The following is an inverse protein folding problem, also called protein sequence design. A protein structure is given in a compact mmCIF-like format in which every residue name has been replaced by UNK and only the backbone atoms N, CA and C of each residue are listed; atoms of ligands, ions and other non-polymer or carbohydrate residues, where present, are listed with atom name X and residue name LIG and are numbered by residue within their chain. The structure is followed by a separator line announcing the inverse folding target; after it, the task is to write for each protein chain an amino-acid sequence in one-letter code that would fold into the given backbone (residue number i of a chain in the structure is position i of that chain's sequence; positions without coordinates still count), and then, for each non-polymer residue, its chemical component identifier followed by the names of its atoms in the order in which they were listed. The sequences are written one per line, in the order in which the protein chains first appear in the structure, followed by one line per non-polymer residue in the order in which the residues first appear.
data_IF_260548226415
#
_entry.id   IF_260548226415
#
_cell.length_a   1.000
_cell.length_b   1.000
_cell.length_c   1.000
_cell.angle_alpha   90.00
_cell.angle_beta   90.00
_cell.angle_gamma   90.00
#
_symmetry.space_group_name_H-M   'P 1'
#
loop_
_entity.id
_entity.type
_entity.pdbx_description
1 polymer ?
#
# COMPACT_ATOMS: atom_id res chain seq x y z
N UNK A 1 -1.20 20.75 -14.39
CA UNK A 1 -2.35 20.68 -13.81
C UNK A 1 -2.44 18.95 -12.75
N UNK A 2 -2.35 18.51 -11.82
CA UNK A 2 -2.63 17.78 -11.28
C UNK A 2 -3.90 16.55 -11.17
N UNK A 3 -3.91 15.97 -11.13
CA UNK A 3 -5.51 14.82 -12.00
C UNK A 3 -6.05 15.26 -10.47
N UNK A 4 -7.57 14.36 -10.75
CA UNK A 4 -7.98 13.85 -9.20
C UNK A 4 -7.83 13.51 -8.43
N UNK A 5 -7.29 12.22 -8.57
CA UNK A 5 -6.43 11.11 -8.08
C UNK A 5 -5.44 11.79 -7.51
N UNK A 6 -4.53 12.44 -7.98
CA UNK A 6 -3.59 12.85 -7.03
C UNK A 6 -4.04 13.96 -6.34
N UNK A 7 -5.59 14.68 -6.00
CA UNK A 7 -5.92 15.54 -5.70
C UNK A 7 -6.40 14.52 -4.39
N UNK A 8 -7.22 13.62 -4.39
CA UNK A 8 -7.48 12.64 -3.42
C UNK A 8 -5.88 11.99 -2.48
N UNK A 9 -5.07 11.79 -3.65
CA UNK A 9 -4.16 11.13 -2.66
C UNK A 9 -3.51 12.27 -1.53
N UNK A 10 -3.59 13.15 -2.05
CA UNK A 10 -2.90 14.78 -1.36
C UNK A 10 -3.83 15.27 -0.04
N UNK A 11 -4.61 14.61 -0.40
CA UNK A 11 -5.99 15.45 0.55
C UNK A 11 -6.32 14.29 1.37
N UNK A 12 -6.10 12.66 1.47
CA UNK A 12 -5.51 11.72 2.51
C UNK A 12 -4.08 12.04 3.46
N UNK A 13 -3.17 12.35 2.00
CA UNK A 13 -2.24 12.08 3.67
C UNK A 13 -1.99 13.31 4.30
N UNK A 14 -2.65 14.72 3.83
CA UNK A 14 -2.45 15.79 4.85
C UNK A 14 -3.14 15.30 5.79
N UNK A 15 -4.45 14.56 6.04
CA UNK A 15 -6.03 14.51 6.98
C UNK A 15 -5.08 13.53 8.10
N UNK A 16 -4.59 12.29 7.30
CA UNK A 16 -4.11 11.21 8.33
C UNK A 16 -2.58 12.29 8.64
N UNK A 17 -2.11 12.57 8.10
CA UNK A 17 -0.50 13.59 8.87
C UNK A 17 -1.33 14.52 10.25
N UNK A 18 -2.51 15.15 9.77
CA UNK A 18 -3.24 15.96 10.76
C UNK A 18 -3.62 15.13 11.54
N UNK A 19 -3.97 14.34 11.90
CA UNK A 19 -4.94 13.21 12.69
C UNK A 19 -3.80 12.71 13.85
N UNK A 20 -2.46 12.21 12.84
CA UNK A 20 -1.32 11.64 14.23
C UNK A 20 -0.77 12.53 14.74
N UNK A 21 -0.63 14.22 14.33
CA UNK A 21 0.19 15.33 15.21
C UNK A 21 -0.96 15.39 16.03
N UNK A 22 -2.37 15.22 15.62
CA UNK A 22 -3.45 15.64 17.06
C UNK A 22 -3.66 14.03 18.35
N UNK A 23 -2.77 12.92 18.23
CA UNK A 23 -2.68 12.08 18.62
C UNK A 23 -1.17 12.15 19.45
N UNK A 24 -1.84 11.99 21.03
CA UNK A 24 -1.19 11.72 21.90
C UNK A 24 0.09 10.56 21.82
N UNK A 25 1.50 10.74 21.93
CA UNK A 25 2.29 9.78 21.94
C UNK A 25 1.59 8.08 22.76
N UNK A 26 0.91 7.69 23.50
CA UNK A 26 0.63 6.89 23.97
C UNK A 26 -0.64 6.06 22.56
N UNK A 27 -1.03 6.88 21.93
CA UNK A 27 -2.63 6.47 20.82
C UNK A 27 -1.42 5.98 19.55
N UNK A 28 -0.52 6.70 19.29
CA UNK A 28 0.71 6.86 18.55
C UNK A 28 1.20 5.51 18.31
N UNK A 29 1.74 4.45 19.84
CA UNK A 29 2.32 3.41 20.43
C UNK A 29 1.53 2.91 19.89
N UNK A 30 0.16 2.62 20.62
CA UNK A 30 -0.92 1.58 20.27
C UNK A 30 -1.40 1.61 19.00
N UNK A 31 -1.47 2.44 18.03
CA UNK A 31 -1.45 2.31 16.35
C UNK A 31 -0.52 1.48 16.05
N UNK A 32 0.76 2.22 16.43
CA UNK A 32 2.27 1.15 15.78
C UNK A 32 2.12 -0.41 16.27
N UNK A 33 1.82 -0.53 17.69
CA UNK A 33 1.64 -2.02 17.74
C UNK A 33 0.38 -2.84 17.40
N UNK A 34 -0.66 -2.34 16.53
CA UNK A 34 -1.90 -2.84 15.75
C UNK A 34 -1.37 -3.30 14.80
N UNK A 35 -0.69 -2.36 13.85
CA UNK A 35 0.15 -3.30 12.53
C UNK A 35 1.66 -4.14 12.70
N UNK A 36 2.07 -4.35 14.23
CA UNK A 36 3.38 -4.91 14.09
C UNK A 36 3.39 -6.45 13.18
N UNK A 37 2.15 -7.10 13.02
CA UNK A 37 2.30 -8.16 12.58
C UNK A 37 2.26 -8.09 10.63
N UNK A 38 1.70 -7.06 10.61
CA UNK A 38 1.43 -6.54 9.06
C UNK A 38 3.33 -6.18 8.65
N UNK A 39 3.76 -5.09 9.60
CA UNK A 39 5.03 -5.17 9.42
C UNK A 39 6.08 -6.02 9.22
N UNK A 40 6.00 -6.79 10.25
CA UNK A 40 6.65 -8.59 10.10
C UNK A 40 6.37 -9.22 8.66
N UNK A 41 5.14 -9.44 8.02
CA UNK A 41 4.82 -9.55 6.71
C UNK A 41 5.77 -9.06 5.98
N UNK A 42 5.41 -7.74 6.17
CA UNK A 42 6.26 -6.50 5.17
C UNK A 42 7.75 -6.84 4.91
N UNK A 43 8.23 -7.59 6.18
CA UNK A 43 9.61 -7.62 6.15
C UNK A 43 9.94 -8.97 5.45
N UNK A 44 9.11 -10.10 5.68
CA UNK A 44 9.18 -11.34 5.00
C UNK A 44 9.04 -11.03 3.47
N UNK A 45 7.80 -10.22 3.01
CA UNK A 45 8.37 -10.14 1.46
C UNK A 45 9.01 -9.74 0.74
N UNK A 46 9.56 -8.23 1.80
CA UNK A 46 10.64 -7.76 1.22
C UNK A 46 12.13 -8.81 0.82
N UNK A 47 12.34 -9.48 1.88
CA UNK A 47 13.20 -10.43 1.78
C UNK A 47 13.45 -11.57 0.69
N UNK A 48 12.35 -12.12 0.50
CA UNK A 48 11.70 -12.63 -0.52
C UNK A 48 11.80 -11.93 -2.10
N UNK A 49 12.05 -10.66 -2.08
CA UNK A 49 11.69 -9.76 -3.40
C UNK A 49 13.20 -9.62 -3.44
N UNK A 50 14.24 -9.14 -2.37
CA UNK A 50 15.59 -8.90 -2.16
C UNK A 50 16.34 -9.83 -2.82
N UNK A 51 15.58 -11.78 -2.51
CA UNK A 51 16.76 -12.40 -2.54
C UNK A 51 16.81 -13.30 -3.88
N UNK A 52 15.70 -13.39 -4.31
CA UNK A 52 15.22 -13.84 -5.34
C UNK A 52 14.46 -13.34 -6.94
N UNK A 53 14.56 -11.66 -6.83
CA UNK A 53 13.62 -11.64 -7.97
C UNK A 53 13.95 -9.96 -7.96
N UNK A 54 15.03 -9.24 -7.14
CA UNK A 54 15.62 -7.95 -7.14
C UNK A 54 15.94 -7.75 -8.71
N UNK A 55 17.30 -8.82 -8.96
CA UNK A 55 17.95 -8.70 -10.15
C UNK A 55 17.46 -8.47 -11.18
N UNK A 56 16.39 -9.31 -11.45
CA UNK A 56 15.25 -9.30 -12.62
C UNK A 56 14.53 -7.56 -12.60
N UNK A 57 13.83 -7.44 -11.56
CA UNK A 57 13.71 -6.15 -11.53
C UNK A 57 14.12 -4.96 -11.72
N UNK A 58 15.21 -4.87 -11.42
CA UNK A 58 16.77 -3.69 -11.52
C UNK A 58 16.86 -3.08 -12.81
N UNK A 59 17.20 -4.50 -13.81
CA UNK A 59 17.19 -4.34 -15.41
C UNK A 59 16.38 -4.06 -16.06
N UNK A 60 15.08 -4.78 -15.65
CA UNK A 60 13.48 -4.29 -16.54
C UNK A 60 12.97 -3.37 -16.08
N UNK A 61 12.76 -2.72 -14.85
CA UNK A 61 11.87 -1.87 -14.82
C UNK A 61 12.63 -0.14 -14.24
N UNK A 62 13.42 -0.73 -13.41
CA UNK A 62 13.94 0.11 -12.88
C UNK A 62 14.90 0.90 -13.86
N UNK A 63 15.73 0.78 -14.51
CA UNK A 63 17.08 1.43 -15.23
C UNK A 63 16.00 1.71 -16.40
N UNK A 64 14.58 1.09 -16.96
CA UNK A 64 13.69 1.71 -18.10
C UNK A 64 12.93 2.51 -17.63
N UNK A 65 12.88 2.77 -16.00
CA UNK A 65 11.86 3.67 -15.69
C UNK A 65 10.36 3.91 -16.20
N UNK A 66 9.94 2.11 -16.44
CA UNK A 66 8.68 1.88 -16.81
C UNK A 66 8.11 1.42 -15.77
N UNK A 67 8.33 0.83 -14.32
CA UNK A 67 7.45 0.20 -13.18
C UNK A 67 6.39 -0.44 -13.79
N UNK A 68 6.43 -2.07 -14.23
CA UNK A 68 5.39 -2.55 -14.80
C UNK A 68 4.25 -2.73 -13.62
N UNK A 69 4.18 -2.25 -12.58
CA UNK A 69 3.30 -2.58 -11.01
C UNK A 69 2.45 -1.16 -11.24
N UNK A 70 3.08 0.26 -12.19
CA UNK A 70 2.83 1.29 -12.00
C UNK A 70 1.83 1.26 -13.42
N UNK A 71 0.34 1.04 -13.54
CA UNK A 71 -0.17 1.19 -15.07
C UNK A 71 -0.07 2.17 -15.35
N UNK A 72 -1.06 2.20 -16.84
CA UNK A 72 -1.25 3.76 -17.75
C UNK A 72 -2.01 4.64 -16.95
N UNK A 73 -2.88 3.90 -15.78
CA UNK A 73 -4.16 5.33 -14.91
C UNK A 73 -3.72 5.78 -13.62
N UNK A 74 -3.24 4.97 -12.92
CA UNK A 74 -2.42 5.55 -11.86
C UNK A 74 -2.15 4.17 -10.90
N UNK A 75 -1.59 4.75 -9.68
CA UNK A 75 -1.04 3.68 -9.11
C UNK A 75 -2.46 3.20 -7.99
N UNK A 76 -2.94 1.60 -7.76
CA UNK A 76 -3.69 1.96 -6.88
C UNK A 76 -3.46 1.95 -5.29
N UNK A 77 -3.90 2.66 -4.72
CA UNK A 77 -3.85 2.56 -3.17
C UNK A 77 -4.65 2.61 -2.13
N UNK A 78 -4.71 1.96 -1.44
CA UNK A 78 -5.75 1.82 -0.05
C UNK A 78 -5.12 3.13 1.11
N UNK A 79 -6.51 3.38 1.46
CA UNK A 79 -6.45 4.65 2.57
C UNK A 79 -5.16 4.06 3.87
N UNK A 80 -5.34 2.94 4.09
CA UNK A 80 -4.42 2.03 5.05
C UNK A 80 -2.84 2.14 4.74
N UNK A 81 -2.68 1.94 3.25
CA UNK A 81 -1.56 2.09 2.90
C UNK A 81 -0.88 3.58 3.47
N UNK A 82 -1.25 4.84 3.37
CA UNK A 82 -1.23 5.85 3.62
C UNK A 82 -1.02 5.99 5.06
N UNK A 83 -1.89 5.40 6.21
CA UNK A 83 -2.30 5.36 7.22
C UNK A 83 -1.36 4.88 8.16
N UNK A 84 -0.32 3.74 7.52
CA UNK A 84 0.52 3.02 7.79
C UNK A 84 1.70 4.11 7.88
N UNK A 85 2.13 4.23 6.18
CA UNK A 85 3.30 5.51 6.38
C UNK A 85 3.51 6.28 6.99
N UNK A 86 1.94 7.11 7.11
CA UNK A 86 2.35 8.17 8.25
C UNK A 86 2.27 7.91 9.62
N UNK A 87 2.15 6.59 10.37
CA UNK A 87 2.81 6.20 11.51
C UNK A 87 4.52 5.99 11.42
N UNK A 88 4.57 5.33 10.09
CA UNK A 88 5.93 5.28 10.12
C UNK A 88 7.14 5.80 9.85
N UNK A 89 6.44 7.44 9.50
CA UNK A 89 7.24 8.15 8.70
C UNK A 89 7.39 9.17 9.47
N UNK A 90 9.18 9.87 9.72
CA UNK A 90 8.82 11.81 10.21
C UNK A 90 7.95 12.48 9.46
N UNK A 91 8.23 13.27 9.27
CA UNK A 91 7.85 14.80 8.54
C UNK A 91 8.63 14.98 7.44
N UNK A 92 10.13 14.68 7.75
CA UNK A 92 11.34 15.03 6.82
C UNK A 92 10.68 14.04 5.49
N UNK A 93 10.31 12.51 5.74
CA UNK A 93 9.69 11.52 5.06
C UNK A 93 8.83 12.02 4.46
N UNK A 94 7.75 12.36 4.50
CA UNK A 94 6.66 12.70 4.31
C UNK A 94 6.47 13.85 3.39
N UNK A 95 7.11 14.91 3.62
CA UNK A 95 7.14 16.06 2.93
C UNK A 95 7.51 15.79 1.73
N UNK A 96 8.66 15.14 1.12
CA UNK A 96 8.88 14.42 -0.83
C UNK A 96 7.31 14.18 -1.10
N UNK A 97 6.46 13.11 -0.36
CA UNK A 97 5.51 12.74 -0.63
C UNK A 97 4.65 13.86 -1.11
N UNK A 98 4.30 14.75 -0.79
CA UNK A 98 3.37 15.62 -0.05
C UNK A 98 3.61 16.48 -2.04
N UNK A 99 5.14 17.01 -1.68
CA UNK A 99 5.25 17.69 -3.06
C UNK A 99 4.95 17.23 -4.39
N UNK A 100 5.51 15.66 -4.44
CA UNK A 100 5.65 15.23 -5.26
C UNK A 100 3.74 15.51 -5.77
N UNK A 101 2.47 14.85 -5.27
CA UNK A 101 1.16 14.98 -5.33
C UNK A 101 0.85 16.23 -5.87
N UNK A 102 1.87 17.57 -5.23
CA UNK A 102 1.12 19.04 -5.83
C UNK A 102 2.19 19.30 -6.79
N UNK A 103 2.96 18.48 -7.79
CA UNK A 103 3.69 18.64 -8.86
C UNK A 103 3.16 17.94 -10.30
N UNK A 104 3.60 18.08 -11.09
CA UNK A 104 3.31 17.49 -12.39
C UNK A 104 4.23 16.31 -12.09
N UNK A 105 3.49 15.06 -12.33
CA UNK A 105 4.44 13.63 -12.45
C UNK A 105 5.85 14.07 -13.85
N UNK A 106 7.34 13.69 -13.38
CA UNK A 106 8.03 13.88 -14.01
C UNK A 106 8.40 13.08 -14.94
N UNK A 107 7.74 12.99 -15.83
CA UNK A 107 7.49 11.70 -16.59
C UNK A 107 7.66 10.30 -16.84
N UNK A 108 7.36 10.03 -15.17
CA UNK A 108 6.81 8.59 -14.92
C UNK A 108 5.80 8.19 -14.57
N UNK A 109 5.70 6.76 -14.77
CA UNK A 109 4.27 6.58 -14.83
C UNK A 109 3.38 6.37 -13.38
N UNK A 110 4.55 6.52 -11.89
CA UNK A 110 3.83 6.86 -10.98
C UNK A 110 4.13 8.52 -10.13
N UNK A 111 3.37 8.62 -9.53
CA UNK A 111 3.48 10.16 -9.01
C UNK A 111 4.46 9.94 -7.95
N UNK A 112 4.88 8.97 -7.15
CA UNK A 112 5.85 8.43 -6.14
C UNK A 112 6.93 7.69 -6.52
N UNK A 113 6.76 7.89 -7.81
CA UNK A 113 8.29 7.57 -8.09
C UNK A 113 9.34 8.44 -8.59
N UNK A 114 10.46 8.53 -7.93
CA UNK A 114 11.61 9.75 -8.05
C UNK A 114 12.95 9.09 -8.54
N UNK A 115 13.72 9.28 -8.97
CA UNK A 115 15.15 9.18 -9.20
C UNK A 115 16.07 8.14 -8.57
N UNK A 116 15.82 8.45 -6.83
CA UNK A 116 16.03 7.55 -5.78
C UNK A 116 15.23 6.34 -6.23
N UNK A 117 14.63 6.22 -6.46
CA UNK A 117 13.45 4.72 -6.30
C UNK A 117 12.13 5.43 -5.90
N UNK A 118 11.59 4.69 -5.00
CA UNK A 118 9.88 4.99 -4.63
C UNK A 118 10.08 5.57 -3.17
N UNK A 119 9.10 7.05 -3.37
CA UNK A 119 9.53 7.76 -2.16
C UNK A 119 8.47 7.74 -0.68
N UNK A 120 7.95 6.21 -0.96
CA UNK A 120 7.08 5.59 0.11
C UNK A 120 8.03 4.85 0.95
N UNK A 121 8.37 4.78 2.16
CA UNK A 121 8.82 4.21 3.26
C UNK A 121 8.72 2.64 3.25
N UNK A 122 7.32 2.67 2.89
CA UNK A 122 6.42 1.33 3.26
C UNK A 122 5.67 1.45 2.03
N UNK A 123 6.34 0.63 1.01
CA UNK A 123 5.16 0.51 -0.65
C UNK A 123 4.18 -0.09 -0.56
N UNK A 124 2.90 0.60 -1.09
CA UNK A 124 1.59 0.28 -0.89
C UNK A 124 1.07 -1.53 -1.33
N UNK A 125 0.62 -2.33 -0.71
CA UNK A 125 0.53 -3.44 -0.33
C UNK A 125 0.79 -3.69 -2.22
N UNK A 126 -0.48 -3.07 -2.96
CA UNK A 126 -0.74 -3.60 -4.44
C UNK A 126 0.55 -3.77 -5.03
N UNK A 127 1.83 -3.02 -5.02
CA UNK A 127 2.54 -2.91 -5.51
C UNK A 127 3.13 -3.82 -4.65
N UNK A 128 3.51 -3.76 -4.43
CA UNK A 128 4.50 -4.81 -2.88
C UNK A 128 4.20 -6.61 -3.35
N UNK A 129 3.13 -6.64 -3.84
CA UNK A 129 2.40 -7.90 -4.08
C UNK A 129 2.12 -8.27 -5.67
N UNK A 130 3.06 -7.54 -6.42
CA UNK A 130 3.06 -7.55 -7.87
C UNK A 130 4.24 -7.89 -8.52
N UNK A 131 3.73 -9.29 -9.14
CA UNK A 131 4.58 -9.75 -9.84
C UNK A 131 4.31 -9.60 -11.70
N UNK A 132 5.18 -9.05 -12.29
CA UNK A 132 4.94 -8.60 -13.64
C UNK A 132 5.15 -11.00 -14.74
N UNK A 133 4.20 -10.79 -15.70
CA UNK A 133 4.06 -11.66 -16.60
C UNK A 133 5.26 -12.89 -16.78
N UNK A 134 6.43 -11.43 -17.38
CA UNK A 134 7.69 -11.90 -17.59
C UNK A 134 8.88 -12.19 -16.41
N UNK A 135 8.70 -11.99 -15.01
CA UNK A 135 8.55 -12.56 -14.13
C UNK A 135 8.53 -13.21 -13.21
N UNK A 136 7.20 -13.85 -13.38
CA UNK A 136 6.69 -15.18 -13.18
C UNK A 136 7.22 -16.58 -14.09
N UNK A 137 6.84 -16.33 -15.28
CA UNK A 137 7.77 -17.15 -16.39
C UNK A 137 9.34 -17.42 -16.33
N UNK A 138 9.98 -16.44 -15.78
CA UNK A 138 11.41 -16.70 -16.09
C UNK A 138 12.10 -16.93 -14.81
N UNK A 139 11.46 -16.80 -13.71
CA UNK A 139 11.74 -16.80 -12.42
C UNK A 139 10.95 -17.87 -11.45
N UNK A 140 10.09 -18.13 -11.69
CA UNK A 140 8.63 -18.73 -9.96
C UNK A 140 8.16 -20.12 -11.18
N UNK A 141 7.89 -20.22 -12.29
CA UNK A 141 7.49 -21.05 -12.92
C UNK A 141 8.63 -22.08 -13.46
N UNK A 142 8.31 -23.27 -12.36
CA UNK A 142 9.40 -24.56 -12.42
C UNK A 142 9.94 -24.01 -11.43
N UNK A 143 10.20 -24.09 -10.40
CA UNK A 143 10.38 -23.32 -9.02
C UNK A 143 9.60 -23.82 -7.98
N UNK A 144 9.22 -24.90 -7.87
CA UNK A 144 8.35 -25.21 -6.78
C UNK A 144 8.36 -24.79 -5.62
N UNK A 145 9.44 -24.46 -5.07
CA UNK A 145 9.79 -23.70 -3.51
C UNK A 145 9.51 -22.27 -3.61
N UNK A 146 9.59 -21.62 -5.02
CA UNK A 146 9.82 -20.10 -5.11
C UNK A 146 8.40 -19.90 -5.28
N UNK A 147 7.32 -20.85 -5.68
CA UNK A 147 5.66 -20.87 -6.09
C UNK A 147 5.47 -20.78 -4.46
N UNK A 148 5.72 -22.33 -3.92
CA UNK A 148 5.17 -22.41 -2.47
C UNK A 148 5.32 -20.67 -1.61
N UNK A 149 6.72 -20.95 -1.50
CA UNK A 149 6.92 -19.32 -0.58
C UNK A 149 6.08 -18.13 -1.35
N UNK A 150 5.64 -17.85 -2.23
CA UNK A 150 5.16 -16.89 -3.15
C UNK A 150 3.50 -16.92 -2.60
N UNK A 151 3.35 -18.20 -3.11
CA UNK A 151 1.63 -18.43 -2.30
C UNK A 151 1.41 -18.21 -0.82
N UNK A 152 2.31 -18.89 -0.19
CA UNK A 152 2.22 -18.15 1.28
C UNK A 152 2.37 -17.01 2.07
N UNK A 153 3.32 -16.13 1.09
CA UNK A 153 2.95 -14.73 0.73
C UNK A 153 1.20 -14.44 0.40
N UNK A 154 1.25 -14.35 -0.36
CA UNK A 154 -0.51 -14.02 -0.82
C UNK A 154 -1.27 -14.87 0.30
N UNK A 155 -1.46 -15.48 0.91
CA UNK A 155 -2.51 -16.07 1.82
C UNK A 155 -2.57 -15.22 2.74
N UNK A 156 -0.72 -15.28 3.76
CA UNK A 156 -0.75 -14.11 4.57
C UNK A 156 -1.29 -13.14 4.41
N UNK A 157 -1.17 -12.40 2.97
CA UNK A 157 -1.58 -11.18 2.62
C UNK A 157 -2.81 -11.11 3.00
N UNK A 158 -3.78 -12.17 2.85
CA UNK A 158 -5.12 -11.95 2.63
C UNK A 158 -5.75 -11.49 3.87
N UNK A 159 -5.16 -12.18 4.98
CA UNK A 159 -5.17 -11.94 6.95
C UNK A 159 -5.76 -10.42 6.70
N UNK A 160 -4.79 -9.35 6.19
CA UNK A 160 -4.45 -7.93 6.42
C UNK A 160 -5.48 -7.52 5.78
N UNK A 161 -5.54 -7.95 4.28
CA UNK A 161 -6.45 -7.37 3.30
C UNK A 161 -7.87 -7.89 2.55
N UNK A 162 -8.01 -9.19 2.84
CA UNK A 162 -9.64 -9.74 2.12
C UNK A 162 -10.53 -9.72 3.78
N UNK A 163 -11.32 -9.04 3.61
CA UNK A 163 -12.27 -8.20 4.14
C UNK A 163 -13.55 -9.53 4.59
N UNK A 164 -13.18 -10.66 4.24
CA UNK A 164 -14.24 -12.06 4.40
C UNK A 164 -13.98 -12.37 5.75
N UNK A 165 -13.11 -11.47 6.63
CA UNK A 165 -13.16 -11.34 8.47
C UNK A 165 -12.95 -10.03 8.68
N UNK A 166 -12.37 -9.87 10.15
CA UNK A 166 -12.00 -8.54 10.39
C UNK A 166 -10.40 -8.25 10.27
N UNK A 167 -10.00 -7.77 9.52
CA UNK A 167 -8.31 -7.04 8.70
C UNK A 167 -8.16 -5.97 9.12
N UNK A 168 -7.21 -5.81 9.16
CA UNK A 168 -6.15 -4.89 9.41
C UNK A 168 -6.52 -3.36 8.45
N UNK A 169 -6.77 -3.65 7.62
CA UNK A 169 -7.33 -2.38 6.39
C UNK A 169 -8.29 -1.77 6.43
N UNK A 170 -9.62 -2.77 7.00
CA UNK A 170 -10.67 -2.38 7.38
C UNK A 170 -10.75 -1.58 8.48
N UNK A 171 -10.19 -2.69 9.59
CA UNK A 171 -9.76 -1.79 11.01
C UNK A 171 -9.27 -0.28 10.82
N UNK A 172 -8.37 -0.05 10.64
CA UNK A 172 -7.55 0.90 9.99
C UNK A 172 -8.71 2.12 9.58
N UNK A 173 -9.34 1.91 8.61
CA UNK A 173 -10.61 3.07 7.88
C UNK A 173 -11.38 3.50 9.17
N UNK A 174 -12.08 2.07 9.59
CA UNK A 174 -12.94 2.76 10.80
C UNK A 174 -12.52 3.35 11.93
N UNK A 175 -11.17 2.88 12.15
CA UNK A 175 -10.83 3.79 13.21
C UNK A 175 -10.16 5.47 13.24
N UNK A 176 -10.55 5.80 11.50
CA UNK A 176 -10.27 6.98 10.94
C UNK A 176 -11.32 7.61 10.95
N UNK A 177 -12.03 6.85 10.25
CA UNK A 177 -13.68 7.28 10.51
C UNK A 177 -14.33 7.28 11.76
N UNK A 178 -13.76 6.94 12.85
CA UNK A 178 -14.45 7.35 14.20
C UNK A 178 -13.67 8.44 14.67
N UNK A 179 -12.92 9.19 14.04
CA UNK A 179 -12.08 10.45 13.87
C UNK A 179 -12.53 11.32 13.06
N UNK A 180 -13.88 11.54 12.50
CA UNK A 180 -14.11 12.35 11.81
C UNK A 180 -13.47 12.40 9.77
N UNK A 181 -12.56 11.65 9.73
CA UNK A 181 -11.75 11.40 8.56
C UNK A 181 -12.81 10.65 7.24
N UNK A 182 -12.54 11.55 6.30
CA UNK A 182 -13.35 10.81 5.37
C UNK A 182 -12.52 10.74 4.30
N UNK A 183 -12.10 9.48 3.77
CA UNK A 183 -11.14 9.80 1.68
C UNK A 183 -12.14 8.93 0.96
N UNK A 184 -11.90 8.91 -0.10
CA UNK A 184 -12.61 8.21 -1.20
C UNK A 184 -11.75 6.92 -1.42
N UNK A 185 -10.39 6.89 -0.44
CA UNK A 185 -9.29 6.12 -0.54
C UNK A 185 -9.79 4.47 0.17
N UNK A 186 -11.00 5.18 1.37
CA UNK A 186 -11.68 3.68 1.90
C UNK A 186 -12.68 2.63 1.52
N UNK A 187 -11.83 1.88 0.63
CA UNK A 187 -12.35 0.95 -0.06
C UNK A 187 -12.89 0.13 0.56
N UNK A 188 -12.42 -0.06 1.70
CA UNK A 188 -13.31 -0.86 2.63
C UNK A 188 -14.55 -0.57 3.44
N UNK A 189 -14.92 0.60 3.44
CA UNK A 189 -16.01 1.45 3.72
C UNK A 189 -16.91 1.84 2.54
N UNK A 190 -16.16 1.75 1.61
CA UNK A 190 -17.26 2.78 0.32
C UNK A 190 -17.20 1.01 -1.06
N UNK A 191 -16.35 0.86 -0.88
CA UNK A 191 -16.61 0.06 -2.78
C UNK A 191 -17.66 -1.04 -2.41
N UNK A 192 -18.22 -1.09 -3.24
CA UNK A 192 -19.68 -1.86 -3.30
C UNK A 192 -18.70 -3.43 -3.17
N UNK A 193 -18.13 -3.97 -4.09
CA UNK A 193 -16.86 -4.84 -4.14
C UNK A 193 -16.63 -5.63 -3.20
N UNK A 194 -16.18 -4.39 -2.16
CA UNK A 194 -15.52 -5.05 -0.69
C UNK A 194 -16.66 -5.12 0.53
N UNK A 195 -17.90 -4.00 0.25
CA UNK A 195 -18.97 -4.24 1.43
C UNK A 195 -19.73 -5.50 0.73
N UNK A 196 -19.92 -6.32 -0.98
CA UNK A 196 -20.53 -7.48 -0.63
C UNK A 196 -19.46 -8.25 0.00
N UNK A 197 -18.26 -8.78 -0.50
CA UNK A 197 -17.67 -9.58 0.77
C UNK A 197 -17.98 -9.73 1.92
N UNK A 198 -18.13 -8.55 3.02
CA UNK A 198 -18.06 -8.23 4.23
C UNK A 198 -19.88 -8.85 4.48
N UNK A 199 -20.77 -8.37 3.39
CA UNK A 199 -22.16 -9.11 3.85
C UNK A 199 -22.39 -10.46 3.61
N UNK A 200 -21.37 -11.29 2.95
CA UNK A 200 -21.43 -12.54 2.24
C UNK A 200 -20.85 -13.40 3.90
N UNK A 201 -19.74 -12.56 4.02
CA UNK A 201 -19.22 -12.81 5.48
C UNK A 201 -20.11 -12.76 6.72
N UNK A 202 -21.09 -11.93 6.72
CA UNK A 202 -21.38 -11.59 8.03
C UNK A 202 -21.39 -10.50 8.53
N UNK A 203 -20.70 -9.73 8.16
CA UNK A 203 -19.92 -8.76 9.44
C UNK A 203 -20.92 -7.73 9.14
N UNK A 204 -21.32 -7.07 8.07
CA UNK A 204 -22.51 -6.26 8.06
C UNK A 204 -23.81 -6.52 7.50
N UNK A 205 -24.62 -6.00 7.63
CA UNK A 205 -26.32 -6.28 7.97
C UNK A 205 -26.07 -5.41 6.48
N UNK A 206 -27.29 -6.29 5.83
CA UNK A 206 -28.08 -5.99 4.73
C UNK A 206 -28.80 -5.00 4.30
#
# INVERSE_FOLDING_TARGET
MISDDQREHLHTWITVRRVRDTMGRTRVQEWMASISEYLTFRKSLQSFFDEHLKSYCQGKCFDTRRSACCGKDSIIVHFADIAINVLLSADEEIDPILEALTTEPLGFSCVYLGPKGCLWKLTPIVCAMFLCDGLIDVRLKGNRELEETWHCLQEQRKTFTWPDRSVLFDELEKSFLALGVQSPLMHYQYSPGLLRVKRNAGLIKT
#
